data_IF_087166444467
#
_entry.id   IF_087166444467
#
_cell.length_a   1.000
_cell.length_b   1.000
_cell.length_c   1.000
_cell.angle_alpha   90.00
_cell.angle_beta   90.00
_cell.angle_gamma   90.00
#
_symmetry.space_group_name_H-M   'P 1'
#
loop_
_entity.id
_entity.type
_entity.pdbx_description
1 polymer ?
#
# COMPACT_ATOMS: atom_id res chain seq x y z
N UNK A 1 24.30 10.10 34.87
CA UNK A 1 23.18 10.77 33.83
C UNK A 1 23.10 9.77 33.11
N UNK A 2 22.17 8.97 33.75
CA UNK A 2 21.66 7.81 32.57
C UNK A 2 20.95 8.18 31.78
N UNK A 3 21.55 7.67 30.84
CA UNK A 3 20.92 7.78 29.60
C UNK A 3 20.21 6.94 28.33
N UNK A 4 18.87 7.27 29.14
CA UNK A 4 17.74 6.34 28.32
C UNK A 4 17.73 7.02 26.92
N UNK A 5 18.13 6.01 26.17
CA UNK A 5 17.58 6.27 25.17
C UNK A 5 16.70 5.85 24.24
N UNK A 6 15.66 6.31 24.29
CA UNK A 6 14.11 6.50 23.71
C UNK A 6 14.04 5.89 22.74
N UNK A 7 14.19 4.54 22.31
CA UNK A 7 13.86 3.68 20.94
C UNK A 7 12.57 3.44 20.74
N UNK A 8 11.49 4.80 20.85
CA UNK A 8 9.98 5.29 20.91
C UNK A 8 9.62 6.18 19.69
N UNK A 9 10.81 7.45 19.09
CA UNK A 9 10.41 8.21 18.63
C UNK A 9 11.34 7.91 17.28
N UNK A 10 10.12 7.77 16.29
CA UNK A 10 10.38 7.87 14.92
C UNK A 10 10.54 9.69 14.65
N UNK A 11 12.29 8.97 13.96
CA UNK A 11 12.96 10.51 13.57
C UNK A 11 12.26 11.21 13.10
N UNK A 12 12.23 12.53 12.80
CA UNK A 12 11.99 13.61 11.90
C UNK A 12 11.94 12.87 10.59
N UNK A 13 13.27 12.73 10.24
CA UNK A 13 13.35 12.45 8.27
C UNK A 13 13.02 11.30 8.51
N UNK A 14 12.56 10.52 9.13
CA UNK A 14 11.93 8.99 9.00
C UNK A 14 10.19 9.06 9.07
N UNK A 15 9.50 10.03 9.97
CA UNK A 15 8.37 10.30 9.66
C UNK A 15 8.12 10.99 8.29
N UNK A 16 8.96 12.26 7.61
CA UNK A 16 9.14 12.86 6.51
C UNK A 16 8.94 12.21 5.25
N UNK A 17 9.59 11.05 5.51
CA UNK A 17 9.87 9.66 4.39
C UNK A 17 8.86 9.21 4.05
N UNK A 18 8.39 8.70 5.42
CA UNK A 18 6.96 7.89 5.87
C UNK A 18 5.58 8.82 4.70
N UNK A 19 5.32 9.89 4.87
CA UNK A 19 4.49 10.87 4.31
C UNK A 19 4.79 11.06 3.35
N UNK A 20 6.06 11.23 2.29
CA UNK A 20 6.67 11.25 1.27
C UNK A 20 5.70 10.24 0.47
N UNK A 21 6.34 8.77 1.40
CA UNK A 21 6.18 7.33 0.55
C UNK A 21 4.59 7.32 0.64
N UNK A 22 3.63 7.63 1.76
CA UNK A 22 2.37 7.75 1.46
C UNK A 22 1.25 8.58 0.34
N UNK A 23 1.80 9.68 0.24
CA UNK A 23 1.71 10.52 -1.21
C UNK A 23 2.23 9.53 -2.19
N UNK A 24 3.02 9.08 -2.59
CA UNK A 24 3.28 8.35 -4.00
C UNK A 24 2.53 7.24 -3.68
N UNK A 25 1.99 6.72 -2.73
CA UNK A 25 1.31 5.20 -3.18
C UNK A 25 0.27 5.61 -3.45
N UNK A 26 -0.67 6.80 -2.69
CA UNK A 26 -1.95 7.58 -2.78
C UNK A 26 -2.16 8.03 -4.36
N UNK A 27 -1.01 8.59 -4.96
CA UNK A 27 -1.12 8.78 -6.46
C UNK A 27 -1.09 7.71 -7.58
N UNK A 28 -0.04 6.76 -7.17
CA UNK A 28 -0.03 5.32 -8.06
C UNK A 28 -1.39 4.66 -7.87
N UNK A 29 -1.85 4.82 -6.53
CA UNK A 29 -2.86 3.78 -6.39
C UNK A 29 -4.67 4.43 -7.39
N UNK A 30 -4.28 5.97 -7.27
CA UNK A 30 -5.25 7.11 -7.61
C UNK A 30 -5.01 6.97 -9.50
N UNK A 31 -4.46 5.74 -9.53
CA UNK A 31 -3.99 5.33 -11.37
C UNK A 31 -4.89 3.63 -11.74
N UNK A 32 -5.28 3.92 -10.48
CA UNK A 32 -6.82 2.88 -10.77
C UNK A 32 -7.81 2.75 -10.65
N UNK A 33 -8.83 1.84 -10.96
CA UNK A 33 -10.06 2.07 -10.99
C UNK A 33 -10.89 2.09 -9.50
N UNK A 34 -12.07 2.82 -9.13
CA UNK A 34 -12.45 2.43 -7.74
C UNK A 34 -12.58 1.40 -6.90
N UNK A 35 -12.87 0.32 -7.88
CA UNK A 35 -12.63 -1.19 -7.20
C UNK A 35 -11.17 -1.74 -6.92
N UNK A 36 -10.38 -1.42 -8.05
CA UNK A 36 -8.79 -1.75 -7.66
C UNK A 36 -8.52 -1.05 -6.77
N UNK A 37 -8.39 -0.01 -6.61
CA UNK A 37 -7.87 0.82 -5.41
C UNK A 37 -8.43 0.59 -4.29
N UNK A 38 -9.63 0.30 -3.75
CA UNK A 38 -10.30 -0.39 -2.40
C UNK A 38 -10.17 -1.47 -2.52
N UNK A 39 -9.67 -2.43 -3.45
CA UNK A 39 -9.76 -3.79 -2.92
C UNK A 39 -7.99 -3.75 -2.36
N UNK A 40 -7.12 -3.37 -3.44
CA UNK A 40 -5.92 -3.10 -3.34
C UNK A 40 -5.63 -2.82 -1.68
N UNK A 41 -6.15 -1.94 -0.85
CA UNK A 41 -5.98 -0.83 0.14
C UNK A 41 -6.62 -1.85 1.47
N UNK A 42 -7.92 -2.75 1.09
CA UNK A 42 -8.01 -3.60 2.25
C UNK A 42 -7.44 -4.49 1.94
N UNK A 43 -6.88 -5.60 0.65
CA UNK A 43 -5.39 -6.34 1.34
C UNK A 43 -4.44 -5.94 1.66
N UNK A 44 -3.97 -5.13 1.39
CA UNK A 44 -3.04 -4.53 1.87
C UNK A 44 -2.71 -3.76 3.17
N UNK A 45 -4.03 -3.54 3.72
CA UNK A 45 -3.81 -2.68 5.17
C UNK A 45 -3.47 -0.75 4.60
N UNK A 46 -3.99 -0.61 3.64
CA UNK A 46 -3.72 0.41 3.31
C UNK A 46 -4.45 1.70 3.31
N UNK A 47 -5.72 1.63 4.21
CA UNK A 47 -6.59 2.32 4.37
C UNK A 47 -6.40 2.91 6.17
N UNK A 48 -7.02 1.66 6.36
CA UNK A 48 -7.65 1.22 7.84
C UNK A 48 -6.52 0.40 8.47
N UNK A 49 -5.32 0.12 8.16
CA UNK A 49 -4.13 -0.73 8.57
C UNK A 49 -4.70 -1.99 9.29
N UNK A 50 -5.55 -2.70 8.63
CA UNK A 50 -6.39 -3.92 8.72
C UNK A 50 -5.61 -4.60 7.20
N UNK A 51 -5.24 -5.81 6.96
CA UNK A 51 -5.48 -6.87 6.06
C UNK A 51 -7.12 -7.73 5.81
N UNK A 52 -7.57 -7.78 4.46
CA UNK A 52 -8.85 -8.12 4.52
C UNK A 52 -8.24 -9.47 3.49
N UNK A 53 -9.33 -10.61 3.93
CA UNK A 53 -8.93 -11.49 3.25
C UNK A 53 -9.74 -11.63 1.73
N UNK A 54 -9.25 -12.42 0.73
CA UNK A 54 -10.02 -12.52 -0.89
C UNK A 54 -11.88 -12.64 -0.39
N UNK A 55 -11.96 -13.57 0.55
CA UNK A 55 -13.49 -13.83 1.11
C UNK A 55 -13.91 -12.04 1.65
N UNK A 56 -13.51 -11.76 2.80
CA UNK A 56 -14.22 -10.49 3.50
C UNK A 56 -13.79 -9.58 2.19
N UNK A 57 -12.90 -9.46 1.16
CA UNK A 57 -13.46 -8.48 0.61
C UNK A 57 -14.36 -8.45 -0.86
N UNK A 58 -14.58 -9.94 -0.65
CA UNK A 58 -15.63 -10.26 -1.56
C UNK A 58 -17.16 -10.26 -1.05
N UNK A 59 -17.32 -10.44 0.37
CA UNK A 59 -18.58 -10.24 1.05
C UNK A 59 -18.66 -8.64 0.97
N UNK A 60 -17.44 -7.69 0.87
CA UNK A 60 -17.64 -6.15 0.88
C UNK A 60 -18.53 -6.03 -0.28
N UNK A 61 -17.96 -6.24 -1.29
CA UNK A 61 -17.82 -5.92 -2.93
C UNK A 61 -19.15 -6.27 -3.38
N UNK A 62 -19.77 -7.78 -2.67
CA UNK A 62 -20.58 -8.29 -2.94
C UNK A 62 -20.64 -8.71 -4.62
N UNK A 63 -18.98 -9.49 -4.31
CA UNK A 63 -18.98 -10.18 -5.33
C UNK A 63 -17.91 -11.77 -5.19
N UNK A 64 -17.42 -12.47 -5.90
CA UNK A 64 -17.15 -14.32 -5.68
C UNK A 64 -15.32 -13.62 -5.23
N UNK A 65 -14.94 -14.28 -4.40
CA UNK A 65 -13.67 -14.70 -4.39
C UNK A 65 -12.47 -14.56 -4.85
N UNK A 66 -12.79 -15.47 -6.69
CA UNK A 66 -12.32 -15.48 -7.62
C UNK A 66 -12.35 -14.07 -8.17
N UNK A 67 -13.51 -13.59 -8.53
CA UNK A 67 -13.80 -12.12 -8.93
C UNK A 67 -12.69 -11.18 -8.35
N UNK A 68 -12.31 -10.96 -6.60
CA UNK A 68 -11.88 -10.25 -6.35
C UNK A 68 -10.03 -10.72 -6.48
N UNK A 69 -9.32 -12.03 -6.60
CA UNK A 69 -8.61 -12.31 -6.44
C UNK A 69 -8.19 -11.93 -8.29
N UNK A 70 -8.92 -11.87 -9.13
CA UNK A 70 -8.73 -11.39 -10.37
C UNK A 70 -8.62 -10.02 -11.07
N UNK A 71 -9.51 -8.86 -10.07
CA UNK A 71 -9.10 -7.84 -10.10
C UNK A 71 -7.96 -7.37 -9.09
N UNK A 72 -7.37 -8.02 -8.08
CA UNK A 72 -6.16 -8.01 -7.66
C UNK A 72 -5.19 -7.95 -8.77
N UNK A 73 -5.24 -9.48 -9.20
CA UNK A 73 -4.23 -9.43 -10.02
C UNK A 73 -3.87 -8.57 -11.01
N UNK A 74 -5.09 -8.15 -11.91
CA UNK A 74 -5.06 -7.07 -12.77
C UNK A 74 -4.58 -5.82 -12.22
N UNK A 75 -4.64 -5.08 -10.88
CA UNK A 75 -4.16 -4.04 -10.54
C UNK A 75 -2.95 -4.02 -10.36
N UNK A 76 -2.54 -5.17 -9.28
CA UNK A 76 -0.84 -5.33 -9.74
C UNK A 76 0.18 -5.17 -10.52
N UNK A 77 -0.68 -5.79 -11.84
CA UNK A 77 -0.22 -5.82 -13.23
C UNK A 77 -0.36 -4.38 -13.48
N UNK A 78 -0.80 -3.84 -13.47
CA UNK A 78 -1.00 -2.13 -13.39
C UNK A 78 0.42 -1.66 -13.01
N UNK A 79 0.05 -2.08 -11.80
CA UNK A 79 1.12 -0.77 -10.69
C UNK A 79 2.42 -1.30 -11.17
N UNK A 80 2.89 -2.34 -11.62
CA UNK A 80 4.07 -2.92 -12.47
C UNK A 80 4.69 -2.84 -13.32
N UNK A 81 3.66 -2.11 -13.96
CA UNK A 81 3.64 -1.37 -15.33
C UNK A 81 5.06 -0.51 -15.43
N UNK A 82 6.15 -0.44 -15.94
CA UNK A 82 7.40 0.59 -16.11
C UNK A 82 7.17 2.05 -15.56
N UNK A 83 5.90 2.09 -16.49
CA UNK A 83 5.72 3.86 -16.33
C UNK A 83 5.23 4.63 -15.10
N UNK A 84 4.25 3.35 -13.94
CA UNK A 84 4.12 3.59 -12.68
C UNK A 84 5.11 2.86 -11.89
N UNK A 85 5.88 1.91 -11.94
CA UNK A 85 7.06 0.99 -10.87
C UNK A 85 7.29 2.40 -10.58
N UNK A 86 8.36 3.60 -11.71
CA UNK A 86 9.08 4.27 -11.86
C UNK A 86 9.09 5.48 -10.68
N UNK A 87 7.42 5.69 -10.37
CA UNK A 87 7.25 6.58 -9.42
C UNK A 87 7.59 5.74 -8.12
N UNK A 88 7.89 4.68 -7.86
CA UNK A 88 7.81 3.74 -6.50
C UNK A 88 8.89 3.32 -6.64
N UNK A 89 10.33 3.69 -7.55
CA UNK A 89 11.13 2.90 -7.96
C UNK A 89 11.87 3.27 -6.83
N UNK A 90 12.48 5.05 -6.10
CA UNK A 90 13.60 5.52 -5.03
C UNK A 90 12.88 5.30 -4.28
N UNK A 91 12.15 4.52 -3.48
CA UNK A 91 11.57 4.18 -2.14
C UNK A 91 11.87 2.68 -1.72
N UNK A 92 11.85 1.62 -2.84
CA UNK A 92 12.22 0.24 -3.11
C UNK A 92 13.83 0.11 -2.50
N UNK A 93 14.26 1.12 -2.63
CA UNK A 93 16.16 0.66 -2.14
C UNK A 93 16.12 1.38 -0.47
N UNK A 94 15.07 1.50 0.04
CA UNK A 94 14.97 2.52 1.21
C UNK A 94 14.53 1.35 2.27
N UNK A 95 13.97 0.21 1.60
CA UNK A 95 12.73 -0.45 2.94
C UNK A 95 13.85 -1.73 2.95
N UNK A 96 15.09 -2.44 1.92
CA UNK A 96 15.85 -3.35 1.75
C UNK A 96 17.02 -3.48 2.75
N UNK A 97 16.74 -2.85 3.87
CA UNK A 97 17.93 -2.54 5.10
C UNK A 97 17.84 -4.26 6.15
#
# INVERSE_FOLDING_TARGET
GDFIEDKGTVSPVNAATHEMLKEKLGDVLGTLTYREREIIKLRYGLGDGYTYTLEEVGKIFKVTRERVRQIEAKAIRKLQHPIRSRLLEGFVETVSV
#
